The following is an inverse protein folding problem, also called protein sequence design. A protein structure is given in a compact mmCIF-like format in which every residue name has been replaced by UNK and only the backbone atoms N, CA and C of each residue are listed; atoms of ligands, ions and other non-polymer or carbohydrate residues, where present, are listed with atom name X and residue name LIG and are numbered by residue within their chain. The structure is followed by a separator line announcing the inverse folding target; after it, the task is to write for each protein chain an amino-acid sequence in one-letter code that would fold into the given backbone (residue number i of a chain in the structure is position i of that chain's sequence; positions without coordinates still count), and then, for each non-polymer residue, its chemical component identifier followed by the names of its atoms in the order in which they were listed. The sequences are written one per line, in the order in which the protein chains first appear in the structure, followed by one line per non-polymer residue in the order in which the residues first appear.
data_IF_945539573021
#
_entry.id   IF_945539573021
#
_cell.length_a   1.000
_cell.length_b   1.000
_cell.length_c   1.000
_cell.angle_alpha   90.00
_cell.angle_beta   90.00
_cell.angle_gamma   90.00
#
_symmetry.space_group_name_H-M   'P 1'
#
loop_
_entity.id
_entity.type
_entity.pdbx_description
1 polymer ?
#
# COMPACT_ATOMS: atom_id res chain seq x y z
N UNK A 1 -26.74 49.74 3.38
CA UNK A 1 -26.03 49.03 2.09
C UNK A 1 -24.64 48.45 2.49
N UNK A 2 -23.74 49.39 1.99
CA UNK A 2 -22.02 48.99 1.74
C UNK A 2 -21.72 48.53 3.56
N UNK A 3 -21.73 48.72 4.04
CA UNK A 3 -21.68 48.04 5.87
C UNK A 3 -22.07 46.61 5.86
N UNK A 4 -23.37 46.29 5.56
CA UNK A 4 -23.79 44.99 5.40
C UNK A 4 -23.12 44.36 4.50
N UNK A 5 -22.68 44.65 3.18
CA UNK A 5 -21.85 43.64 2.22
C UNK A 5 -20.95 43.28 2.70
N UNK A 6 -20.10 44.66 3.56
CA UNK A 6 -18.58 44.58 4.08
C UNK A 6 -18.70 43.37 5.02
N UNK A 7 -19.43 43.18 6.36
CA UNK A 7 -19.67 42.40 6.97
C UNK A 7 -19.96 41.10 6.48
N UNK A 8 -20.72 40.70 5.43
CA UNK A 8 -21.22 39.27 4.61
C UNK A 8 -19.50 39.03 4.51
N UNK A 9 -18.81 39.65 3.21
CA UNK A 9 -17.24 39.30 2.99
C UNK A 9 -16.93 38.98 3.94
N UNK A 10 -16.55 39.53 4.92
CA UNK A 10 -15.51 39.52 5.85
C UNK A 10 -15.86 38.20 7.00
N UNK A 11 -17.25 37.90 7.03
CA UNK A 11 -17.79 36.21 7.51
C UNK A 11 -17.62 35.49 6.71
N UNK A 12 -17.51 35.71 5.40
CA UNK A 12 -17.60 34.72 4.27
C UNK A 12 -16.00 34.04 4.11
N UNK A 13 -14.72 35.43 4.56
CA UNK A 13 -13.56 34.84 4.75
C UNK A 13 -12.97 34.66 5.86
N UNK A 14 -14.07 34.95 6.87
CA UNK A 14 -13.35 34.08 8.40
C UNK A 14 -13.71 32.82 7.98
N UNK A 15 -15.06 32.53 7.78
CA UNK A 15 -15.45 30.96 7.32
C UNK A 15 -14.34 30.20 6.35
N UNK A 16 -14.30 30.64 5.79
CA UNK A 16 -13.22 30.16 4.45
C UNK A 16 -11.89 29.67 5.38
N UNK A 17 -11.19 30.68 6.21
CA UNK A 17 -10.40 30.96 6.44
C UNK A 17 -10.10 29.42 7.78
N UNK A 18 -11.62 29.28 8.78
CA UNK A 18 -11.66 28.40 9.46
C UNK A 18 -12.13 27.53 8.81
N UNK A 19 -12.42 26.78 7.95
CA UNK A 19 -12.58 25.75 7.04
C UNK A 19 -10.77 24.95 6.51
N UNK A 20 -10.31 26.31 6.10
CA UNK A 20 -8.85 25.71 5.32
C UNK A 20 -7.95 25.53 6.63
N UNK A 21 -8.22 26.15 8.07
CA UNK A 21 -7.43 26.00 8.81
C UNK A 21 -7.82 25.13 10.03
N UNK A 22 -8.85 24.59 10.15
CA UNK A 22 -9.72 24.08 11.39
C UNK A 22 -9.12 22.60 10.78
N UNK A 23 -8.24 22.22 11.60
CA UNK A 23 -7.83 20.85 12.10
C UNK A 23 -8.74 20.20 11.83
N UNK A 24 -9.03 19.52 10.37
CA UNK A 24 -10.16 18.45 10.07
C UNK A 24 -9.89 17.12 11.47
N UNK A 25 -10.94 16.95 12.45
CA UNK A 25 -10.31 16.35 14.07
C UNK A 25 -10.34 14.80 12.82
N UNK A 26 -8.76 14.78 13.86
CA UNK A 26 -8.28 13.72 13.58
C UNK A 26 -9.36 12.37 13.87
N UNK A 27 -9.68 11.57 12.89
CA UNK A 27 -10.51 10.69 13.14
C UNK A 27 -9.73 9.84 14.56
N UNK A 28 -9.71 9.57 15.16
CA UNK A 28 -9.18 8.50 15.72
C UNK A 28 -9.49 6.92 15.46
N UNK A 29 -8.64 6.48 14.66
CA UNK A 29 -8.79 5.32 13.77
C UNK A 29 -8.33 3.91 14.63
N UNK A 30 -9.37 3.84 16.03
CA UNK A 30 -9.03 2.68 16.69
C UNK A 30 -9.41 1.28 16.71
N UNK A 31 -10.05 0.86 15.11
CA UNK A 31 -10.18 -0.04 15.26
C UNK A 31 -9.02 -0.59 14.59
N UNK A 32 -9.14 -2.00 13.97
CA UNK A 32 -7.89 -2.45 13.74
C UNK A 32 -7.54 -2.68 12.10
N UNK A 33 -6.69 -3.11 11.85
CA UNK A 33 -5.80 -2.57 10.71
C UNK A 33 -6.95 -3.71 9.49
N UNK A 34 -6.25 -4.60 9.88
CA UNK A 34 -7.20 -5.66 9.05
C UNK A 34 -9.07 -5.32 9.03
N UNK A 35 -9.48 -4.64 9.76
CA UNK A 35 -10.62 -3.65 9.72
C UNK A 35 -11.25 -3.10 8.13
N UNK A 36 -9.76 -2.48 7.63
CA UNK A 36 -9.96 -1.09 6.74
C UNK A 36 -9.45 -2.09 5.83
N UNK A 37 -10.04 -1.37 4.00
CA UNK A 37 -9.77 -1.61 3.04
C UNK A 37 -8.71 -0.73 2.88
N UNK A 38 -7.45 -0.56 2.14
CA UNK A 38 -6.90 -0.09 1.22
C UNK A 38 -6.79 -0.11 -0.14
N UNK A 39 -6.59 0.97 -0.87
CA UNK A 39 -6.42 1.20 -2.01
C UNK A 39 -5.32 1.25 -2.35
N UNK A 40 -4.68 0.45 -3.76
CA UNK A 40 -3.26 0.33 -4.11
C UNK A 40 -2.91 0.35 -5.72
N UNK A 41 -1.75 0.41 -5.97
CA UNK A 41 -1.00 0.65 -7.67
C UNK A 41 -0.14 -0.26 -7.59
N UNK A 42 0.12 -0.94 -8.47
CA UNK A 42 1.44 -1.38 -9.18
C UNK A 42 2.47 -0.91 -10.41
N UNK A 43 1.42 -0.40 -11.19
CA UNK A 43 1.76 0.30 -12.65
C UNK A 43 1.94 1.15 -12.69
N UNK A 44 1.71 2.43 -11.63
CA UNK A 44 1.64 4.07 -11.83
C UNK A 44 2.58 4.81 -11.16
N UNK A 45 3.05 5.53 -11.78
CA UNK A 45 4.23 6.39 -11.77
C UNK A 45 4.16 6.64 -10.03
N UNK A 46 4.70 6.49 -8.78
CA UNK A 46 5.39 6.26 -7.82
C UNK A 46 4.88 7.59 -6.84
N UNK A 47 5.44 8.82 -7.35
CA UNK A 47 4.89 10.18 -6.49
C UNK A 47 3.69 10.61 -6.86
N UNK A 48 2.88 10.32 -8.40
CA UNK A 48 1.15 10.25 -8.97
C UNK A 48 0.99 8.97 -8.05
N UNK A 49 1.17 8.59 -7.86
CA UNK A 49 0.05 7.34 -7.25
C UNK A 49 0.17 7.84 -5.70
N UNK A 50 1.02 7.84 -4.99
CA UNK A 50 1.51 8.64 -3.47
C UNK A 50 0.42 10.07 -3.51
N UNK A 51 0.30 10.85 -4.12
CA UNK A 51 0.06 12.53 -4.55
C UNK A 51 -1.96 12.01 -4.60
N UNK A 52 -1.94 11.25 -5.38
CA UNK A 52 -3.59 10.83 -5.54
C UNK A 52 -3.91 9.86 -3.99
N UNK A 53 -3.18 9.56 -2.89
CA UNK A 53 -3.95 9.59 -1.44
C UNK A 53 -3.75 8.08 -1.75
N UNK A 54 -2.94 7.06 -2.30
CA UNK A 54 -2.48 5.59 -2.66
C UNK A 54 -1.87 5.32 -1.39
N UNK A 55 -2.21 4.26 -0.74
CA UNK A 55 -1.40 3.99 0.28
C UNK A 55 -0.87 2.79 0.63
N UNK A 56 -1.02 1.94 -0.70
CA UNK A 56 -0.46 0.23 -0.71
C UNK A 56 -0.05 0.63 -1.96
N UNK A 57 1.55 0.36 -2.08
CA UNK A 57 2.29 0.30 -3.25
C UNK A 57 2.90 -1.48 -3.33
N UNK A 58 2.82 -1.81 -4.40
CA UNK A 58 3.80 -2.69 -4.68
C UNK A 58 4.52 -2.73 -5.81
N UNK A 59 5.75 -2.94 -5.34
CA UNK A 59 6.97 -3.53 -6.40
C UNK A 59 7.23 -4.25 -6.61
N UNK A 60 8.19 -4.39 -8.22
CA UNK A 60 8.54 -5.56 -8.18
C UNK A 60 10.16 -5.49 -8.33
N UNK A 61 10.51 -6.51 -7.46
CA UNK A 61 12.23 -6.18 -7.70
C UNK A 61 12.90 -6.83 -8.54
N UNK A 62 14.23 -6.52 -9.39
CA UNK A 62 14.93 -7.26 -10.06
C UNK A 62 16.55 -7.06 -9.81
N UNK A 63 17.39 -7.78 -10.58
CA UNK A 63 18.39 -7.93 -10.14
C UNK A 63 18.74 -7.09 -11.36
N UNK A 64 19.78 -5.92 -11.61
CA UNK A 64 20.54 -5.48 -12.76
C UNK A 64 22.09 -6.56 -12.88
N UNK A 65 22.69 -6.02 -14.10
CA UNK A 65 24.36 -7.05 -14.26
C UNK A 65 24.76 -6.69 -13.37
N UNK A 66 24.66 -5.74 -12.35
CA UNK A 66 25.85 -5.20 -11.00
C UNK A 66 24.98 -5.50 -9.56
N UNK A 67 24.01 -6.53 -10.24
CA UNK A 67 23.33 -6.83 -8.57
C UNK A 67 22.90 -5.67 -7.72
N UNK A 68 22.54 -4.21 -8.69
CA UNK A 68 21.73 -3.73 -7.77
C UNK A 68 20.26 -3.93 -8.03
N UNK A 69 19.16 -3.66 -6.61
CA UNK A 69 17.98 -3.49 -6.96
C UNK A 69 17.14 -2.43 -7.88
N UNK A 70 16.61 -3.11 -9.08
CA UNK A 70 15.91 -2.18 -10.09
C UNK A 70 14.74 -2.51 -9.51
N UNK A 71 13.51 -1.81 -10.48
CA UNK A 71 11.94 -1.45 -9.76
C UNK A 71 11.57 -1.52 -11.65
N UNK A 72 11.17 -2.85 -11.77
CA UNK A 72 10.31 -2.89 -13.32
C UNK A 72 8.68 -2.39 -12.91
N UNK A 73 8.35 -1.32 -13.44
CA UNK A 73 6.89 -0.97 -13.58
C UNK A 73 5.72 -1.87 -14.82
N UNK A 74 6.33 -2.43 -15.59
CA UNK A 74 5.90 -3.15 -17.08
C UNK A 74 5.74 -4.57 -16.73
N UNK A 75 4.76 -4.94 -16.58
CA UNK A 75 4.61 -6.33 -17.18
C UNK A 75 4.86 -6.46 -18.30
N UNK A 76 5.51 -7.63 -18.96
CA UNK A 76 5.73 -8.14 -20.32
C UNK A 76 4.60 -9.09 -20.76
N UNK A 77 4.30 -9.57 -21.77
CA UNK A 77 3.08 -10.89 -22.16
C UNK A 77 3.68 -11.87 -21.73
N UNK A 78 5.02 -12.24 -21.81
CA UNK A 78 5.32 -13.52 -20.45
C UNK A 78 5.39 -13.53 -19.42
N UNK A 79 5.59 -12.67 -18.44
CA UNK A 79 5.17 -12.54 -16.84
C UNK A 79 6.01 -10.85 -16.83
N UNK A 80 6.41 -11.04 -15.77
CA UNK A 80 6.78 -9.74 -15.06
C UNK A 80 9.03 -9.89 -15.74
N UNK A 81 8.66 -8.96 -17.08
CA UNK A 81 10.39 -8.76 -17.50
C UNK A 81 11.06 -7.63 -17.08
N UNK A 82 12.12 -7.76 -16.98
CA UNK A 82 12.92 -6.91 -17.22
C UNK A 82 12.92 -6.17 -17.94
N UNK A 83 12.59 -4.66 -18.46
CA UNK A 83 12.20 -3.61 -19.10
C UNK A 83 13.42 -2.60 -19.12
N UNK A 84 13.57 -1.63 -20.15
CA UNK A 84 14.99 -0.85 -20.21
C UNK A 84 14.05 0.52 -19.02
N UNK A 85 12.91 1.04 -19.08
CA UNK A 85 12.44 1.63 -17.90
C UNK A 85 12.43 1.27 -16.42
N UNK A 86 13.64 0.79 -16.10
CA UNK A 86 13.47 1.07 -15.19
C UNK A 86 13.96 2.01 -13.65
N UNK A 87 13.43 2.13 -12.47
CA UNK A 87 13.81 2.83 -11.46
C UNK A 87 14.65 1.70 -10.50
N UNK A 88 15.85 2.43 -9.82
CA UNK A 88 16.47 2.32 -8.98
C UNK A 88 15.02 2.18 -7.62
N UNK A 89 15.43 0.84 -6.80
CA UNK A 89 14.97 0.81 -5.43
C UNK A 89 15.30 2.42 -5.05
N UNK A 90 16.36 2.58 -4.60
CA UNK A 90 16.97 3.84 -3.83
C UNK A 90 16.07 5.08 -4.55
N UNK A 91 15.57 5.09 -5.56
CA UNK A 91 14.61 6.47 -6.03
C UNK A 91 13.82 6.02 -5.36
N UNK A 92 12.75 4.59 -5.42
CA UNK A 92 11.46 4.61 -4.95
C UNK A 92 11.58 4.68 -3.45
N UNK A 93 12.56 4.28 -2.56
CA UNK A 93 12.67 4.88 -1.46
C UNK A 93 12.56 6.13 -0.72
N UNK A 94 13.28 7.31 -2.25
CA UNK A 94 13.26 8.59 -2.08
C UNK A 94 11.74 9.27 -2.37
N UNK A 95 11.30 8.94 -3.21
CA UNK A 95 9.78 9.36 -3.64
C UNK A 95 9.19 8.98 -2.76
N UNK A 96 9.06 7.63 -1.79
CA UNK A 96 8.54 7.66 -0.63
C UNK A 96 8.47 8.38 0.20
N UNK A 97 9.88 8.18 1.05
CA UNK A 97 9.88 9.63 1.90
C UNK A 97 9.16 10.74 1.43
N UNK A 98 9.12 11.43 0.37
CA UNK A 98 8.95 13.11 0.11
C UNK A 98 7.36 13.29 -0.13
N UNK A 99 7.03 11.83 -0.72
CA UNK A 99 5.37 12.32 -0.63
C UNK A 99 4.61 11.21 0.06
N UNK A 100 4.85 10.07 1.02
CA UNK A 100 3.94 9.41 1.48
C UNK A 100 3.64 9.96 2.93
N UNK A 101 4.71 10.45 3.29
CA UNK A 101 4.41 10.68 4.39
C UNK A 101 4.29 11.87 4.96
N UNK A 102 3.98 13.24 4.44
CA UNK A 102 2.71 14.06 4.89
C UNK A 102 1.60 13.51 5.50
N UNK A 103 0.88 13.14 4.81
CA UNK A 103 -0.70 12.25 5.27
C UNK A 103 0.24 11.54 6.81
N UNK A 104 -0.55 11.45 7.79
CA UNK A 104 -0.48 10.85 9.38
C UNK A 104 -1.12 9.28 8.87
N UNK A 105 -1.93 8.61 7.76
CA UNK A 105 -2.04 7.56 7.24
C UNK A 105 0.05 6.69 7.43
N UNK A 106 -0.12 5.24 7.59
CA UNK A 106 0.22 4.14 7.57
C UNK A 106 0.61 4.35 6.12
N UNK A 107 1.98 3.83 5.46
CA UNK A 107 2.15 3.82 4.03
C UNK A 107 2.85 2.08 4.01
N UNK A 108 2.05 1.51 3.11
CA UNK A 108 2.51 -0.23 3.06
C UNK A 108 2.93 -0.19 1.76
N UNK A 109 4.22 -0.64 1.84
CA UNK A 109 5.01 -1.50 0.49
C UNK A 109 5.50 -2.88 0.52
N UNK A 110 4.72 -3.14 -0.46
CA UNK A 110 4.62 -4.78 -0.69
C UNK A 110 5.57 -4.87 -1.55
N UNK A 111 6.75 -5.76 -1.54
CA UNK A 111 7.99 -5.98 -2.48
C UNK A 111 7.59 -7.56 -3.25
N UNK A 112 7.50 -7.66 -4.30
CA UNK A 112 7.73 -8.69 -5.09
C UNK A 112 9.01 -9.07 -5.45
N UNK A 113 9.64 -9.85 -5.00
CA UNK A 113 11.34 -9.89 -5.32
C UNK A 113 11.12 -10.94 -6.63
N UNK A 114 11.65 -10.61 -7.69
CA UNK A 114 12.06 -11.60 -9.37
C UNK A 114 13.31 -12.27 -9.78
N UNK A 115 14.53 -11.60 -8.24
CA UNK A 115 15.86 -12.70 -8.01
C UNK A 115 15.54 -13.16 -6.78
N UNK A 116 16.45 -14.57 -7.05
CA UNK A 116 17.38 -15.15 -5.72
C UNK A 116 18.47 -15.11 -5.39
N UNK A 117 19.25 -13.49 -5.63
CA UNK A 117 20.37 -13.18 -5.08
C UNK A 117 20.44 -12.58 -4.21
N UNK A 118 20.54 -13.18 -3.03
CA UNK A 118 20.42 -12.41 -1.34
C UNK A 118 21.54 -11.54 -1.80
N UNK A 119 22.62 -11.07 -2.37
CA UNK A 119 22.92 -9.30 -2.53
C UNK A 119 21.99 -8.57 -3.00
N UNK A 120 21.43 -8.81 -4.31
CA UNK A 120 20.51 -7.71 -4.82
C UNK A 120 19.52 -7.51 -3.42
N UNK A 121 18.83 -8.21 -2.58
CA UNK A 121 18.01 -8.52 -1.56
C UNK A 121 18.34 -7.84 -0.20
N UNK A 122 19.73 -8.23 0.42
CA UNK A 122 20.32 -7.67 1.24
C UNK A 122 20.23 -5.82 0.87
N UNK A 123 21.00 -5.19 -0.45
CA UNK A 123 20.64 -4.11 -0.42
C UNK A 123 19.79 -3.55 -0.88
N UNK A 124 18.54 -4.25 -1.05
CA UNK A 124 16.97 -3.82 -0.94
C UNK A 124 17.05 -3.30 0.30
N UNK A 125 16.88 -3.72 1.87
CA UNK A 125 17.17 -4.03 2.97
C UNK A 125 17.94 -2.27 3.23
N UNK A 126 19.33 -2.63 2.80
CA UNK A 126 20.28 -1.25 3.08
C UNK A 126 19.56 0.28 2.75
N UNK A 127 18.97 -0.07 1.54
CA UNK A 127 18.43 1.48 1.14
C UNK A 127 16.82 1.45 1.86
N UNK A 128 16.27 0.62 2.36
CA UNK A 128 15.04 0.93 3.39
C UNK A 128 15.56 1.59 4.40
N UNK A 129 17.16 0.77 5.31
CA UNK A 129 17.68 1.36 6.43
C UNK A 129 18.22 2.67 6.47
N UNK A 130 18.74 2.72 5.29
CA UNK A 130 19.18 4.40 4.75
C UNK A 130 18.23 5.80 4.90
N UNK A 131 17.32 5.13 3.93
CA UNK A 131 16.14 6.44 3.43
C UNK A 131 14.91 6.31 4.79
N UNK A 132 14.48 5.19 4.51
CA UNK A 132 12.91 5.27 5.68
C UNK A 132 13.20 4.45 6.80
N UNK A 133 14.09 4.49 7.28
CA UNK A 133 14.24 3.93 8.78
C UNK A 133 13.57 4.77 9.85
N UNK A 134 13.48 5.64 9.92
CA UNK A 134 12.98 6.94 10.88
C UNK A 134 11.13 6.37 10.78
N UNK A 135 10.85 5.80 9.71
CA UNK A 135 9.43 5.50 9.49
C UNK A 135 9.04 3.94 9.64
N UNK A 136 10.16 3.13 9.87
CA UNK A 136 9.60 2.12 9.71
C UNK A 136 9.29 1.35 11.34
N UNK A 137 8.60 0.24 11.55
CA UNK A 137 7.49 -0.53 12.46
C UNK A 137 8.27 -1.91 12.14
N UNK A 138 8.15 -1.77 13.94
CA UNK A 138 8.97 -3.80 13.76
C UNK A 138 7.51 -4.51 14.37
N UNK A 139 6.76 -4.00 14.29
CA UNK A 139 5.28 -4.79 15.19
C UNK A 139 5.20 -6.13 14.02
N UNK A 140 5.03 -6.98 14.63
CA UNK A 140 4.40 -8.05 13.66
C UNK A 140 3.24 -8.24 13.95
N UNK A 141 2.39 -8.15 14.83
CA UNK A 141 1.10 -8.14 15.02
C UNK A 141 0.14 -7.24 14.34
N UNK A 142 0.52 -6.69 13.32
CA UNK A 142 -0.11 -5.31 12.72
C UNK A 142 -1.72 -5.69 12.72
N UNK A 143 -1.78 -6.66 11.82
CA UNK A 143 -3.40 -6.59 11.10
C UNK A 143 -4.92 -6.71 12.76
N UNK A 144 -4.04 -6.94 13.93
CA UNK A 144 -4.73 -6.77 14.82
C UNK A 144 -4.55 -5.09 15.87
N UNK A 145 -3.65 -4.81 15.33
CA UNK A 145 -3.16 -3.69 16.01
C UNK A 145 -4.22 -2.40 15.32
N UNK A 146 -4.64 -1.36 16.19
CA UNK A 146 -5.34 0.00 16.01
C UNK A 146 -4.70 0.77 14.80
N UNK A 147 -5.50 0.84 13.67
CA UNK A 147 -4.46 1.78 12.78
C UNK A 147 -3.90 3.02 12.85
N UNK A 148 -4.55 3.53 14.09
CA UNK A 148 -4.02 4.89 14.53
C UNK A 148 -2.45 4.72 15.11
N UNK A 149 -1.82 3.35 15.26
CA UNK A 149 -0.79 3.16 16.08
C UNK A 149 0.28 3.24 15.30
N UNK A 150 -0.01 3.02 13.69
CA UNK A 150 0.94 3.32 12.59
C UNK A 150 1.14 4.36 11.76
N UNK A 151 0.69 5.66 12.69
CA UNK A 151 0.08 6.65 12.14
C UNK A 151 2.06 7.48 11.42
N UNK A 152 2.05 7.69 10.69
CA UNK A 152 3.24 8.24 9.89
C UNK A 152 4.69 6.80 9.58
N UNK A 153 3.77 5.64 9.78
CA UNK A 153 4.52 4.38 9.82
C UNK A 153 4.75 3.40 8.53
N UNK A 154 5.33 2.95 7.99
CA UNK A 154 6.14 2.27 6.84
C UNK A 154 5.83 0.96 7.50
N UNK A 155 4.69 -0.20 6.82
CA UNK A 155 4.80 -1.13 7.01
C UNK A 155 5.24 -1.78 5.73
N UNK A 156 5.89 -3.34 6.07
CA UNK A 156 6.98 -3.98 5.06
C UNK A 156 6.35 -5.04 5.08
N UNK A 157 6.08 -5.49 3.81
CA UNK A 157 5.01 -6.82 3.36
C UNK A 157 5.97 -7.39 2.08
N UNK A 158 6.16 -8.96 2.40
CA UNK A 158 7.17 -9.50 1.03
C UNK A 158 7.29 -11.22 1.36
N UNK A 159 7.62 -11.78 0.35
CA UNK A 159 7.27 -13.48 0.57
C UNK A 159 8.68 -14.15 -0.32
N UNK A 160 8.39 -15.11 -0.63
CA UNK A 160 9.35 -15.91 -1.55
C UNK A 160 10.42 -16.20 -1.15
N UNK A 161 11.42 -15.63 -1.92
CA UNK A 161 12.78 -16.08 -1.80
C UNK A 161 13.72 -15.06 -1.13
N UNK A 162 13.01 -14.87 -0.07
CA UNK A 162 13.85 -13.39 1.01
C UNK A 162 14.64 -14.23 2.32
N UNK A 163 13.67 -15.48 2.75
CA UNK A 163 14.70 -16.19 3.81
C UNK A 163 15.91 -16.39 3.65
N UNK A 164 16.41 -15.96 4.87
CA UNK A 164 18.18 -15.99 5.61
C UNK A 164 18.13 -14.24 4.83
N UNK A 165 17.72 -13.27 4.24
CA UNK A 165 19.12 -11.94 3.78
C UNK A 165 18.51 -11.33 5.00
N UNK A 166 18.92 -9.92 4.58
CA UNK A 166 19.13 -8.54 5.74
C UNK A 166 17.34 -8.40 5.64
N UNK A 167 16.15 -8.39 4.31
CA UNK A 167 15.07 -7.79 4.11
C UNK A 167 14.42 -8.95 5.41
N UNK A 168 14.35 -10.14 5.28
CA UNK A 168 13.57 -10.90 6.20
C UNK A 168 13.10 -10.13 7.43
N UNK A 169 13.96 -9.67 8.55
CA UNK A 169 14.19 -9.40 9.61
C UNK A 169 13.01 -7.78 10.17
N UNK A 170 12.72 -7.83 9.09
CA UNK A 170 12.57 -6.02 8.30
C UNK A 170 10.93 -5.77 8.31
N UNK A 171 10.82 -7.25 7.91
CA UNK A 171 9.10 -7.28 7.03
C UNK A 171 7.89 -7.34 8.77
N UNK A 172 7.45 -6.72 8.35
CA UNK A 172 5.73 -6.40 9.20
C UNK A 172 5.01 -8.26 9.37
N UNK A 173 5.05 -8.56 7.87
CA UNK A 173 4.40 -9.45 7.02
C UNK A 173 4.59 -10.26 6.07
N UNK A 174 4.18 -11.41 5.96
CA UNK A 174 4.95 -12.30 5.11
C UNK A 174 3.47 -13.56 4.29
N UNK A 175 3.56 -13.16 3.22
CA UNK A 175 2.49 -13.76 2.20
C UNK A 175 2.83 -15.55 2.18
N UNK A 176 3.95 -15.53 3.08
CA UNK A 176 4.80 -16.94 3.12
C UNK A 176 4.01 -17.57 4.62
N UNK A 177 3.08 -16.42 5.97
CA UNK A 177 3.01 -16.78 6.65
C UNK A 177 1.89 -17.14 6.98
N UNK A 178 1.20 -17.59 8.09
CA UNK A 178 -0.14 -18.03 7.49
C UNK A 178 -1.49 -16.82 8.53
N UNK A 179 -0.65 -15.40 8.54
CA UNK A 179 -1.69 -14.46 8.81
C UNK A 179 -2.25 -13.70 7.22
N UNK A 180 -1.28 -13.64 6.70
CA UNK A 180 -1.40 -12.99 5.18
C UNK A 180 -1.48 -13.57 4.05
N UNK A 181 -2.52 -13.16 2.98
CA UNK A 181 -2.69 -13.63 2.00
C UNK A 181 -2.53 -12.80 0.66
N UNK A 182 -1.75 -13.28 -0.47
CA UNK A 182 -1.77 -12.54 -1.40
C UNK A 182 -2.62 -13.77 -3.12
N UNK A 183 -3.39 -13.20 -3.28
CA UNK A 183 -4.31 -13.40 -4.03
C UNK A 183 -3.97 -12.83 -5.86
N UNK A 184 -4.27 -13.67 -6.27
CA UNK A 184 -4.47 -12.85 -8.24
C UNK A 184 -5.78 -12.32 -7.97
N UNK A 185 -6.39 -11.51 -9.23
CA UNK A 185 -7.84 -11.16 -9.12
C UNK A 185 -8.66 -12.16 -9.41
N UNK A 186 -8.12 -13.52 -10.56
CA UNK A 186 -8.84 -13.98 -10.69
C UNK A 186 -8.73 -15.07 -9.12
N UNK A 187 -8.11 -15.38 -8.53
CA UNK A 187 -8.20 -16.19 -7.28
C UNK A 187 -9.28 -15.71 -6.13
N UNK A 188 -9.58 -14.48 -6.83
CA UNK A 188 -9.75 -13.51 -5.43
C UNK A 188 -11.57 -13.58 -6.09
N UNK A 189 -11.70 -13.48 -7.18
CA UNK A 189 -13.17 -13.75 -8.22
C UNK A 189 -14.05 -14.92 -8.12
N UNK A 190 -12.89 -16.25 -8.16
CA UNK A 190 -13.32 -17.48 -7.77
C UNK A 190 -12.24 -17.82 -6.96
N UNK A 191 -13.00 -17.99 -5.53
CA UNK A 191 -12.37 -19.03 -4.81
C UNK A 191 -12.79 -20.15 -4.35
N UNK A 192 -12.06 -20.94 -4.02
CA UNK A 192 -12.14 -22.33 -4.02
C UNK A 192 -13.57 -22.68 -2.61
N UNK A 193 -13.02 -22.06 -1.93
CA UNK A 193 -14.29 -21.75 -0.36
C UNK A 193 -14.57 -20.64 0.01
N UNK A 194 -15.29 -19.78 -1.06
CA UNK A 194 -15.75 -18.37 -0.34
C UNK A 194 -16.07 -18.41 1.47
N UNK A 195 -16.44 -19.35 1.70
CA UNK A 195 -16.91 -19.17 3.18
C UNK A 195 -15.91 -19.52 4.41
N UNK A 196 -14.90 -19.91 3.63
CA UNK A 196 -13.29 -19.89 4.12
C UNK A 196 -12.54 -18.47 4.24
N UNK A 197 -12.24 -18.00 2.91
CA UNK A 197 -11.73 -16.77 2.58
C UNK A 197 -12.37 -15.67 3.37
N UNK A 198 -13.61 -15.40 2.86
CA UNK A 198 -14.73 -14.44 4.34
C UNK A 198 -14.80 -14.95 5.47
N UNK A 199 -14.56 -15.66 6.05
CA UNK A 199 -13.96 -16.01 7.69
C UNK A 199 -12.60 -15.77 7.66
N UNK A 200 -11.63 -16.14 7.22
CA UNK A 200 -9.94 -16.02 6.89
C UNK A 200 -10.18 -14.06 7.02
N UNK A 201 -10.74 -13.44 6.16
CA UNK A 201 -10.96 -12.14 5.82
C UNK A 201 -11.03 -11.31 7.16
N UNK A 202 -11.72 -11.82 8.42
CA UNK A 202 -12.10 -11.18 9.37
C UNK A 202 -11.20 -10.52 10.41
N UNK A 203 -9.72 -11.61 10.81
CA UNK A 203 -8.76 -11.38 11.30
C UNK A 203 -7.25 -11.02 11.01
N UNK A 204 -7.34 -11.53 9.29
CA UNK A 204 -6.40 -11.63 8.41
C UNK A 204 -6.34 -10.79 7.47
N UNK A 205 -5.39 -10.43 6.62
CA UNK A 205 -5.02 -9.31 5.70
C UNK A 205 -5.15 -10.16 4.41
N UNK A 206 -6.00 -10.03 3.19
CA UNK A 206 -6.00 -10.51 2.02
C UNK A 206 -5.58 -9.50 1.01
N UNK A 207 -4.57 -9.50 0.45
CA UNK A 207 -3.70 -8.38 -1.12
C UNK A 207 -4.12 -9.34 -2.62
N UNK A 208 -4.91 -8.53 -2.99
CA UNK A 208 -5.15 -8.61 -3.83
C UNK A 208 -4.67 -8.41 -4.84
N UNK A 209 -3.77 -9.04 -6.10
CA UNK A 209 -2.91 -8.58 -6.94
C UNK A 209 -3.54 -8.44 -8.36
N UNK A 210 -3.21 -7.62 -9.29
CA UNK A 210 -3.58 -7.67 -10.73
C UNK A 210 -3.19 -8.95 -11.46
N UNK A 211 -3.34 -9.40 -12.56
CA UNK A 211 -2.71 -10.41 -13.35
C UNK A 211 -2.06 -9.86 -14.61
N UNK A 212 -0.87 -9.95 -14.48
CA UNK A 212 -0.06 -9.27 -15.73
C UNK A 212 -0.56 -9.35 -17.11
N UNK A 213 -1.22 -10.11 -17.60
CA UNK A 213 -2.37 -10.19 -19.05
C UNK A 213 -3.32 -9.44 -18.83
N UNK A 214 -3.93 -8.88 -17.45
CA UNK A 214 -5.08 -8.60 -16.97
C UNK A 214 -5.12 -6.62 -16.63
N UNK A 215 -4.11 -5.99 -17.68
CA UNK A 215 -3.51 -4.94 -17.87
C UNK A 215 -4.88 -4.00 -18.14
N UNK A 216 -6.12 -4.27 -19.61
CA UNK A 216 -6.37 -3.90 -20.63
C UNK A 216 -7.66 -4.00 -19.55
N UNK A 217 -8.04 -4.66 -18.71
CA UNK A 217 -9.27 -5.61 -17.55
C UNK A 217 -9.65 -4.39 -16.83
N UNK A 218 -10.49 -3.46 -16.72
CA UNK A 218 -11.26 -2.70 -15.19
C UNK A 218 -11.56 -3.83 -14.88
N UNK A 219 -10.56 -4.10 -14.03
CA UNK A 219 -10.81 -4.91 -13.09
C UNK A 219 -11.65 -4.17 -11.44
N UNK A 220 -13.30 -5.06 -11.30
CA UNK A 220 -14.27 -4.88 -10.36
C UNK A 220 -13.78 -5.04 -9.12
N UNK A 221 -13.32 -3.65 -8.21
CA UNK A 221 -12.94 -3.90 -6.38
C UNK A 221 -13.96 -4.82 -6.10
N UNK A 222 -15.42 -4.63 -6.07
CA UNK A 222 -16.31 -5.15 -5.58
C UNK A 222 -16.82 -6.34 -5.36
N UNK A 223 -16.39 -7.54 -5.80
CA UNK A 223 -16.19 -8.86 -5.84
C UNK A 223 -15.25 -8.75 -4.12
N UNK A 224 -13.76 -9.01 -4.56
CA UNK A 224 -12.93 -9.26 -3.29
C UNK A 224 -13.41 -8.52 -2.42
N UNK A 225 -13.88 -7.33 -2.60
CA UNK A 225 -14.40 -6.46 -1.03
C UNK A 225 -15.81 -7.30 -0.66
N UNK A 226 -16.28 -7.46 -1.32
CA UNK A 226 -17.62 -8.69 -0.94
C UNK A 226 -17.06 -9.89 -0.39
N UNK A 227 -16.02 -10.41 -0.08
CA UNK A 227 -15.60 -11.79 0.58
C UNK A 227 -14.74 -10.99 1.37
N UNK A 228 -14.86 -9.56 1.46
CA UNK A 228 -13.49 -9.27 2.62
C UNK A 228 -12.34 -8.70 2.51
N UNK A 229 -11.78 -8.57 1.15
CA UNK A 229 -10.85 -8.72 0.86
C UNK A 229 -10.47 -7.56 0.82
N UNK A 230 -9.05 -6.73 1.58
CA UNK A 230 -9.29 -5.66 2.41
C UNK A 230 -7.69 -4.71 1.60
N UNK A 231 -7.28 -5.43 0.78
CA UNK A 231 -6.04 -4.81 -0.15
C UNK A 231 -6.22 -5.10 -1.37
N UNK A 232 -6.43 -3.70 -2.15
CA UNK A 232 -6.60 -3.92 -3.46
C UNK A 232 -5.69 -3.17 -4.11
N UNK A 233 -4.62 -3.83 -5.29
CA UNK A 233 -3.45 -3.03 -5.69
C UNK A 233 -4.22 -2.55 -7.36
N UNK A 234 -5.68 -2.48 -7.36
CA UNK A 234 -6.14 -1.93 -8.50
C UNK A 234 -7.41 -1.53 -8.30
N UNK A 235 -7.62 -1.29 -6.75
CA UNK A 235 -8.49 -0.21 -6.37
C UNK A 235 -8.26 1.13 -6.41
N UNK A 236 -8.40 2.35 -6.96
CA UNK A 236 -8.15 3.68 -7.31
C UNK A 236 -9.01 4.47 -6.08
N UNK A 237 -9.85 3.85 -5.93
CA UNK A 237 -11.13 4.88 -5.10
C UNK A 237 -11.76 3.87 -4.33
N UNK A 238 -11.97 4.18 -3.35
CA UNK A 238 -12.04 5.69 -2.46
C UNK A 238 -10.18 5.61 -2.21
N UNK A 239 -8.94 6.60 -2.30
CA UNK A 239 -8.12 6.54 -2.04
C UNK A 239 -7.60 6.61 0.10
N UNK A 240 -6.75 6.01 -0.06
CA UNK A 240 -6.19 5.90 1.68
C UNK A 240 -6.90 4.54 2.60
N UNK A 241 -7.24 4.46 3.44
CA UNK A 241 -7.88 3.57 4.28
C UNK A 241 -9.58 3.94 4.74
N UNK A 242 -9.92 2.45 4.39
CA UNK A 242 -11.75 3.17 4.57
C UNK A 242 -12.06 1.75 5.58
N UNK A 243 -12.65 2.36 5.61
CA UNK A 243 -13.32 1.22 7.23
C UNK A 243 -14.23 0.63 6.53
N UNK A 244 -14.22 -0.75 6.75
CA UNK A 244 -15.19 -2.32 6.24
C UNK A 244 -16.83 -1.51 6.31
N UNK A 245 -17.41 -1.77 5.61
CA UNK A 245 -18.68 -1.63 5.92
C UNK A 245 -19.06 -2.83 6.91
N UNK A 246 -19.47 -2.87 8.13
CA UNK A 246 -20.12 -3.97 8.36
C UNK A 246 -21.47 -4.33 7.76
N UNK A 247 -21.22 -5.28 7.01
CA UNK A 247 -22.26 -6.21 6.15
C UNK A 247 -22.75 -6.64 7.54
N UNK A 248 -24.58 -6.92 7.77
CA UNK A 248 -25.34 -7.76 8.72
C UNK A 248 -25.15 -8.34 8.45
#
# INVERSE_FOLDING_TARGET
MKWLLAALLAAFFVYLMYDTFAEKPILVRRKRLCDYTASGSVYEDIPTAIKRGIRLLEVHVYSDERDQPVVSMVPQNSGWDFTDDNVSFEQVCVDIVNDAFPSKDPFILSIVSHTDKSVTINKVAEHLLTTLRRHMTYEKNIQTAPLDSFANKLILISGGNIHGTALEPLLNLSWSDAGVRRLSYQQALHPRDPSELARFTKDHIVIVAPQPELKTLTANPNTPLAFGCQWNLFARDPPGFVLKSSRA
#
